data_IF_105705324372
#
_entry.id   IF_105705324372
#
_cell.length_a   1.000
_cell.length_b   1.000
_cell.length_c   1.000
_cell.angle_alpha   90.00
_cell.angle_beta   90.00
_cell.angle_gamma   90.00
#
_symmetry.space_group_name_H-M   'P 1'
#
loop_
_entity.id
_entity.type
_entity.pdbx_description
1 polymer ?
#
# COMPACT_ATOMS: atom_id res chain seq x y z
N UNK A 1 15.47 -3.78 -10.08
CA UNK A 1 14.53 -3.76 -9.53
C UNK A 1 14.07 -2.57 -9.54
N UNK A 2 12.61 -2.31 -9.98
CA UNK A 2 11.75 -0.77 -9.87
C UNK A 2 11.49 -1.02 -8.38
N UNK A 3 11.95 0.67 -8.31
CA UNK A 3 11.66 0.93 -6.50
C UNK A 3 10.42 1.66 -6.77
N UNK A 4 9.12 1.10 -5.81
CA UNK A 4 7.77 1.40 -5.85
C UNK A 4 6.90 1.96 -4.82
N UNK A 5 6.42 3.18 -4.24
CA UNK A 5 5.97 3.76 -3.14
C UNK A 5 4.68 3.76 -3.35
N UNK A 6 3.84 2.77 -2.03
CA UNK A 6 2.42 2.86 -1.95
C UNK A 6 2.24 4.42 -0.83
N UNK A 7 1.02 4.90 -1.16
CA UNK A 7 0.77 5.87 -0.10
C UNK A 7 -0.65 6.13 0.10
N UNK A 8 -1.30 6.16 1.54
CA UNK A 8 -2.47 6.56 1.63
C UNK A 8 -2.22 7.14 3.36
N UNK A 9 -3.09 7.93 3.61
CA UNK A 9 -2.87 9.00 4.54
C UNK A 9 -2.50 8.18 5.51
N UNK A 10 -3.17 7.46 6.34
CA UNK A 10 -2.57 6.46 7.75
C UNK A 10 -1.53 5.89 7.41
N UNK A 11 -1.52 5.29 6.54
CA UNK A 11 -0.32 4.02 6.29
C UNK A 11 -0.68 3.12 7.09
N UNK A 12 -1.95 2.53 7.25
CA UNK A 12 -2.72 1.77 8.12
C UNK A 12 -3.20 0.28 7.43
N UNK A 13 -3.94 0.54 6.11
CA UNK A 13 -4.65 -0.58 5.49
C UNK A 13 -3.79 0.07 3.96
N UNK A 14 -4.94 0.48 3.53
CA UNK A 14 -4.80 0.44 2.05
C UNK A 14 -3.03 0.32 1.03
N UNK A 15 -2.24 0.94 1.77
CA UNK A 15 -1.11 1.19 1.09
C UNK A 15 -0.26 -0.14 1.72
N UNK A 16 -0.90 -0.84 3.21
CA UNK A 16 0.10 -1.66 3.59
C UNK A 16 -0.07 -3.31 2.76
N UNK A 17 -1.45 -3.31 2.40
CA UNK A 17 -2.15 -4.10 1.80
C UNK A 17 -1.31 -4.35 0.12
N UNK A 18 -1.37 -3.29 -0.11
CA UNK A 18 -0.57 -3.01 -1.59
C UNK A 18 0.88 -2.86 -1.47
N UNK A 19 1.45 -2.84 -0.74
CA UNK A 19 2.54 -3.06 -0.77
C UNK A 19 3.38 -4.83 0.08
N UNK A 20 2.12 -5.53 0.58
CA UNK A 20 1.86 -7.24 0.65
C UNK A 20 1.33 -8.01 -0.39
N UNK A 21 1.05 -7.17 -1.47
CA UNK A 21 0.62 -7.87 -2.55
C UNK A 21 1.49 -7.65 -3.74
N UNK A 22 2.58 -6.41 -3.46
CA UNK A 22 3.81 -6.15 -4.50
C UNK A 22 4.48 -7.42 -3.99
N UNK A 23 4.86 -7.60 -2.78
CA UNK A 23 5.88 -8.73 -2.54
C UNK A 23 5.51 -9.92 -2.90
N UNK A 24 4.34 -10.13 -2.30
CA UNK A 24 3.70 -12.07 -2.90
C UNK A 24 3.84 -11.58 -4.78
N UNK A 25 3.25 -10.90 -5.20
CA UNK A 25 3.07 -11.07 -6.66
C UNK A 25 4.34 -10.61 -7.40
N UNK A 26 5.50 -9.27 -6.97
CA UNK A 26 6.13 -8.97 -7.70
C UNK A 26 7.70 -8.95 -6.83
N UNK A 27 7.85 -10.07 -6.41
CA UNK A 27 8.93 -10.77 -5.43
C UNK A 27 10.27 -10.38 -6.02
N UNK A 28 10.18 -10.54 -7.64
CA UNK A 28 12.26 -10.62 -8.24
C UNK A 28 11.67 -9.41 -9.39
N UNK A 29 10.53 -8.50 -8.90
CA UNK A 29 10.81 -7.60 -10.10
C UNK A 29 10.45 -6.35 -9.53
N UNK A 30 9.73 -6.12 -8.48
CA UNK A 30 10.04 -4.80 -7.58
C UNK A 30 10.41 -4.36 -6.31
N UNK A 31 10.57 -3.56 -5.79
CA UNK A 31 11.64 -3.44 -4.40
C UNK A 31 9.78 -2.42 -4.03
N UNK A 32 9.05 -3.19 -2.69
CA UNK A 32 8.03 -1.97 -2.64
C UNK A 32 7.97 -1.20 -1.20
N UNK A 33 7.33 -0.40 -1.07
CA UNK A 33 7.55 0.74 0.13
C UNK A 33 6.19 1.19 0.49
N UNK A 34 5.86 1.28 1.62
CA UNK A 34 4.38 2.22 1.79
C UNK A 34 4.84 3.07 2.71
N UNK A 35 3.84 4.27 2.80
CA UNK A 35 4.07 5.11 3.82
C UNK A 35 3.04 6.12 3.81
N UNK A 36 2.80 6.99 4.54
CA UNK A 36 1.79 7.81 4.82
C UNK A 36 1.78 9.19 5.26
N UNK A 37 1.45 10.54 5.13
CA UNK A 37 1.54 11.88 5.12
C UNK A 37 0.95 11.80 6.87
N UNK A 38 0.21 11.12 7.26
CA UNK A 38 -0.12 10.94 8.80
C UNK A 38 -0.58 9.55 9.29
N UNK A 39 0.69 8.83 9.92
CA UNK A 39 0.66 7.96 10.02
C UNK A 39 0.27 6.90 11.25
N UNK A 40 -0.71 5.82 11.21
CA UNK A 40 -1.07 6.04 12.67
C UNK A 40 -0.39 5.65 13.67
N UNK A 41 1.01 4.66 12.87
CA UNK A 41 2.11 4.26 14.18
C UNK A 41 1.46 2.87 13.96
N UNK A 42 0.35 2.16 13.47
CA UNK A 42 0.11 0.90 13.71
C UNK A 42 -0.48 0.62 12.08
N UNK A 43 -0.38 -0.74 12.02
CA UNK A 43 -1.19 -1.63 11.04
C UNK A 43 -2.59 -1.98 11.29
N UNK A 44 -3.24 -1.79 10.59
CA UNK A 44 -4.90 -1.90 10.97
C UNK A 44 -5.09 -3.55 11.34
N UNK A 45 -5.64 -3.96 12.67
CA UNK A 45 -5.48 -5.12 12.61
C UNK A 45 -6.56 -6.13 12.21
N UNK A 46 -7.57 -5.48 11.78
CA UNK A 46 -8.89 -6.44 10.90
C UNK A 46 -7.50 -6.59 9.35
N UNK A 47 -7.15 -5.42 8.74
CA UNK A 47 -6.02 -6.14 7.57
C UNK A 47 -5.52 -7.33 8.23
N UNK A 48 -4.40 -7.17 9.14
CA UNK A 48 -3.53 -8.13 9.66
C UNK A 48 -4.21 -9.76 9.53
N UNK A 49 -5.55 -9.37 10.38
CA UNK A 49 -6.37 -10.60 10.25
C UNK A 49 -6.76 -11.53 9.00
N UNK A 50 -7.00 -10.07 8.22
CA UNK A 50 -8.01 -11.02 6.79
C UNK A 50 -6.55 -11.20 6.10
N UNK A 51 -5.95 -10.42 5.93
CA UNK A 51 -4.27 -11.41 5.17
C UNK A 51 -4.16 -11.82 5.70
N UNK A 52 -3.83 -12.37 7.30
CA UNK A 52 -3.47 -13.65 7.73
C UNK A 52 -4.19 -15.20 6.80
N UNK A 53 -5.83 -15.03 6.48
CA UNK A 53 -6.07 -15.64 6.02
C UNK A 53 -5.88 -16.12 4.50
N UNK A 54 -4.49 -15.32 3.76
CA UNK A 54 -4.27 -15.94 2.70
C UNK A 54 -2.54 -15.89 3.11
N UNK A 55 -1.87 -16.39 4.12
CA UNK A 55 -0.75 -16.83 4.60
C UNK A 55 0.08 -15.46 4.28
N UNK A 56 -0.06 -14.15 4.63
CA UNK A 56 0.84 -13.23 4.52
C UNK A 56 0.62 -12.81 6.07
N UNK A 57 1.76 -12.12 6.39
CA UNK A 57 1.63 -11.55 7.68
C UNK A 57 2.11 -10.36 7.85
N UNK A 58 1.00 -9.75 7.91
CA UNK A 58 1.01 -7.91 7.47
C UNK A 58 1.14 -7.36 8.91
N UNK A 59 0.97 -8.03 10.32
CA UNK A 59 1.81 -7.68 11.28
C UNK A 59 3.35 -7.53 11.26
N UNK A 60 4.27 -7.66 10.51
CA UNK A 60 5.52 -7.48 10.29
C UNK A 60 5.96 -6.39 8.91
N UNK A 61 4.84 -5.66 9.13
CA UNK A 61 4.81 -4.32 8.36
C UNK A 61 4.86 -3.05 9.62
N UNK A 62 5.40 -2.00 8.88
CA UNK A 62 5.50 -0.79 9.55
C UNK A 62 4.48 0.14 9.36
N UNK A 63 4.06 1.19 10.10
CA UNK A 63 3.14 2.17 9.70
C UNK A 63 4.06 3.21 10.12
N UNK A 64 4.98 4.58 9.03
CA UNK A 64 5.83 5.37 8.72
C UNK A 64 5.33 6.60 7.94
N UNK A 65 5.90 7.48 8.24
CA UNK A 65 5.78 8.70 7.49
C UNK A 65 6.59 8.90 6.38
N UNK A 66 6.29 9.26 5.64
CA UNK A 66 6.84 9.59 4.31
C UNK A 66 8.27 10.23 4.22
N UNK A 67 8.78 10.87 5.47
CA UNK A 67 10.13 11.19 5.25
C UNK A 67 10.87 9.83 5.96
N UNK A 68 10.40 8.82 5.95
CA UNK A 68 11.03 7.33 6.72
C UNK A 68 11.52 6.92 5.73
N UNK A 69 11.07 7.36 4.32
CA UNK A 69 11.31 6.71 2.97
C UNK A 69 12.75 6.36 2.82
N UNK A 70 13.56 5.72 2.13
CA UNK A 70 14.65 5.41 2.17
C UNK A 70 15.37 6.94 0.76
N UNK A 71 16.29 7.10 0.66
CA UNK A 71 16.77 8.34 -0.03
C UNK A 71 17.30 7.59 -1.55
N UNK A 72 16.05 7.06 -2.43
CA UNK A 72 16.93 6.61 -3.17
C UNK A 72 15.58 7.41 -3.96
N UNK A 73 16.20 6.52 -5.90
CA UNK A 73 15.12 7.10 -6.86
C UNK A 73 13.75 5.94 -7.07
N UNK A 74 12.70 7.03 -6.96
CA UNK A 74 11.25 5.77 -7.06
C UNK A 74 10.91 5.88 -8.50
N UNK A 75 10.74 4.60 -9.21
CA UNK A 75 10.09 4.98 -10.48
C UNK A 75 8.71 5.12 -10.33
N UNK A 76 8.38 4.31 -9.42
CA UNK A 76 6.35 4.66 -9.12
C UNK A 76 5.84 5.15 -7.84
N UNK A 77 4.98 6.06 -7.86
CA UNK A 77 4.39 6.46 -6.34
C UNK A 77 3.05 6.25 -7.14
N UNK A 78 2.49 5.19 -6.33
CA UNK A 78 0.98 5.08 -6.18
C UNK A 78 0.25 5.67 -5.11
N UNK A 79 -0.40 6.67 -4.99
CA UNK A 79 -1.27 7.21 -4.02
C UNK A 79 -2.94 6.40 -3.88
N UNK A 80 -3.72 6.67 -2.72
CA UNK A 80 -4.68 5.56 -2.70
C UNK A 80 -5.70 6.37 -1.83
N UNK A 81 -6.24 7.57 -2.17
CA UNK A 81 -7.18 8.54 -1.52
C UNK A 81 -6.65 9.21 -0.53
N UNK A 82 -5.41 10.04 -0.55
CA UNK A 82 -5.04 11.21 0.09
C UNK A 82 -5.53 12.26 -0.76
N UNK A 83 -5.92 12.04 -1.56
CA UNK A 83 -6.45 13.54 -2.09
C UNK A 83 -5.37 14.61 -2.15
N UNK A 84 -5.23 15.91 -1.72
CA UNK A 84 -4.25 17.06 -1.38
C UNK A 84 -3.05 16.48 -0.05
N UNK A 85 -3.78 16.02 0.54
CA UNK A 85 -3.09 15.28 1.44
C UNK A 85 -1.51 14.89 1.28
N UNK A 86 -1.56 13.87 -0.20
CA UNK A 86 -0.23 13.50 -0.56
C UNK A 86 0.67 13.87 -0.29
N UNK A 87 1.81 13.46 0.34
CA UNK A 87 2.90 14.51 0.08
C UNK A 87 3.87 14.79 -1.23
N UNK A 88 4.67 15.56 -1.61
CA UNK A 88 4.82 15.20 -2.88
C UNK A 88 6.48 14.47 -2.77
N UNK A 89 6.32 13.22 -3.63
CA UNK A 89 7.67 12.28 -3.48
C UNK A 89 8.22 12.37 -4.89
N UNK A 90 9.27 12.43 -4.98
CA UNK A 90 9.67 12.70 -6.32
C UNK A 90 9.44 10.90 -7.14
N UNK A 91 9.37 11.16 -8.06
CA UNK A 91 9.25 9.96 -8.91
C UNK A 91 8.92 10.13 -10.38
N UNK A 92 9.41 8.86 -11.04
CA UNK A 92 9.65 9.12 -12.63
C UNK A 92 7.96 9.32 -12.96
N UNK A 93 7.15 7.96 -12.57
CA UNK A 93 5.47 7.64 -12.49
C UNK A 93 4.73 8.32 -10.97
N UNK A 94 3.49 8.58 -11.49
CA UNK A 94 2.61 9.06 -10.26
C UNK A 94 1.80 8.40 -10.82
N UNK A 95 1.00 7.40 -10.06
CA UNK A 95 -0.32 6.98 -10.15
C UNK A 95 -1.37 7.20 -9.31
N UNK A 96 -2.63 7.06 -9.13
CA UNK A 96 -3.66 7.29 -8.40
C UNK A 96 -4.68 6.19 -8.59
N UNK A 97 -4.89 5.74 -8.15
CA UNK A 97 -5.71 4.57 -7.42
C UNK A 97 -7.16 4.67 -6.89
N UNK A 98 -8.15 4.68 -7.25
CA UNK A 98 -9.54 4.79 -6.89
C UNK A 98 -9.99 3.68 -5.64
N UNK A 99 -9.29 3.90 -4.47
CA UNK A 99 -9.56 3.12 -3.44
C UNK A 99 -10.51 3.40 -2.19
N UNK A 100 -11.82 2.58 -1.86
CA UNK A 100 -12.27 3.22 -0.55
C UNK A 100 -11.56 2.94 0.31
N UNK A 101 -11.45 3.68 1.54
CA UNK A 101 -11.08 3.29 2.94
C UNK A 101 -11.79 2.20 3.52
N UNK A 102 -11.13 0.97 3.57
CA UNK A 102 -11.93 0.11 4.26
C UNK A 102 -11.79 -0.12 5.95
N UNK A 103 -11.48 1.16 6.35
CA UNK A 103 -11.51 1.08 8.03
C UNK A 103 -12.71 0.58 8.63
N UNK A 104 -13.83 1.11 8.49
CA UNK A 104 -14.94 0.85 9.37
C UNK A 104 -15.55 -0.21 8.76
N UNK A 105 -15.33 -0.64 7.22
CA UNK A 105 -16.31 -1.78 6.79
C UNK A 105 -16.19 -3.09 7.52
N UNK A 106 -17.45 -3.81 7.84
CA UNK A 106 -17.63 -5.12 7.77
C UNK A 106 -16.28 -6.03 6.99
N UNK A 107 -16.12 -7.07 7.59
CA UNK A 107 -15.59 -7.65 6.59
C UNK A 107 -15.38 -8.60 5.59
N UNK A 108 -16.57 -8.38 5.45
CA UNK A 108 -16.87 -8.74 3.70
C UNK A 108 -16.89 -8.47 3.08
N UNK A 109 -16.96 -6.44 2.78
CA UNK A 109 -16.91 -5.15 2.41
C UNK A 109 -15.15 -5.25 2.26
N UNK A 110 -14.77 -5.45 3.78
CA UNK A 110 -13.47 -4.98 3.54
C UNK A 110 -12.30 -5.96 2.86
N UNK A 111 -13.11 -7.18 2.33
CA UNK A 111 -12.67 -8.60 1.75
C UNK A 111 -12.26 -7.90 0.08
N UNK A 112 -13.50 -7.27 -0.07
CA UNK A 112 -13.54 -6.36 -1.93
C UNK A 112 -12.59 -5.88 -1.71
N UNK A 113 -12.76 -4.97 -0.75
CA UNK A 113 -10.89 -3.99 -0.98
C UNK A 113 -10.11 -4.29 -1.25
N UNK A 114 -9.31 -5.37 -0.35
CA UNK A 114 -8.38 -6.38 -0.37
C UNK A 114 -8.53 -6.83 -1.64
N UNK A 115 -9.38 -7.23 -2.48
CA UNK A 115 -9.00 -8.13 -4.10
C UNK A 115 -9.45 -7.06 -4.85
N UNK A 116 -9.84 -6.19 -4.81
CA UNK A 116 -9.41 -4.83 -6.07
C UNK A 116 -8.01 -4.33 -5.54
N UNK A 117 -7.36 -3.93 -4.29
CA UNK A 117 -6.32 -3.60 -4.50
C UNK A 117 -5.22 -4.90 -4.84
N UNK A 118 -5.55 -6.23 -5.06
CA UNK A 118 -4.40 -7.06 -5.20
C UNK A 118 -4.80 -7.03 -6.94
N UNK A 119 -6.00 -6.89 -7.62
CA UNK A 119 -6.08 -6.92 -9.13
C UNK A 119 -5.47 -5.36 -9.60
N UNK A 120 -5.41 -4.81 -8.88
CA UNK A 120 -4.63 -3.14 -9.43
C UNK A 120 -3.44 -3.67 -9.27
N UNK A 121 -2.48 -3.98 -7.84
CA UNK A 121 -0.83 -4.62 -8.09
C UNK A 121 -0.64 -5.53 -9.38
N UNK A 122 -1.94 -6.31 -9.27
CA UNK A 122 -1.13 -7.17 -10.60
C UNK A 122 -1.48 -6.55 -12.13
N UNK A 123 -2.48 -5.69 -12.50
CA UNK A 123 -2.13 -5.13 -13.43
C UNK A 123 -1.51 -3.88 -13.95
N UNK A 124 -0.88 -3.35 -12.81
CA UNK A 124 0.61 -2.89 -12.85
C UNK A 124 1.61 -3.38 -13.44
N UNK A 125 1.91 -4.55 -12.50
CA UNK A 125 3.08 -5.48 -12.34
C UNK A 125 2.92 -6.54 -14.21
N UNK A 126 2.05 -6.12 -14.49
CA UNK A 126 1.86 -6.55 -16.65
C UNK A 126 2.70 -5.89 -17.03
N UNK A 127 2.60 -4.54 -16.95
CA UNK A 127 3.15 -3.37 -17.49
C UNK A 127 4.57 -3.22 -18.21
#
# INVERSE_FOLDING_TARGET
MKKVVFLCVENSCRSQIAEAFANIHGKDEILAFSAGSKPSGTVNPKAVSLMKEINYDLSKHQSIHVDKLPDVEIDAMISMGCGDSCPTIRAKERIEWDIPDPKDMEDQDFKEVIKNIERKVLDFLKK
#
